data_IF_180233744951
#
_entry.id   IF_180233744951
#
_cell.length_a   1.000
_cell.length_b   1.000
_cell.length_c   1.000
_cell.angle_alpha   90.00
_cell.angle_beta   90.00
_cell.angle_gamma   90.00
#
_symmetry.space_group_name_H-M   'P 1'
#
loop_
_entity.id
_entity.type
_entity.pdbx_description
1 polymer ?
#
# COMPACT_ATOMS: atom_id res chain seq x y z
N UNK A 1 -15.86 3.76 -11.49
CA UNK A 1 -15.95 2.21 -12.59
C UNK A 1 -14.61 1.52 -12.42
N UNK A 2 -13.54 2.06 -12.95
CA UNK A 2 -12.38 1.59 -13.08
C UNK A 2 -11.60 0.56 -11.96
N UNK A 3 -11.63 1.13 -10.36
CA UNK A 3 -10.98 0.40 -9.38
C UNK A 3 -12.06 -0.67 -8.85
N UNK A 4 -13.25 -0.92 -9.42
CA UNK A 4 -13.59 -2.22 -9.18
C UNK A 4 -12.89 -3.51 -9.52
N UNK A 5 -12.11 -3.53 -11.10
CA UNK A 5 -11.93 -4.12 -11.79
C UNK A 5 -10.13 -4.47 -11.16
N UNK A 6 -9.80 -3.65 -10.87
CA UNK A 6 -8.13 -3.32 -10.05
C UNK A 6 -7.82 -3.79 -9.00
N UNK A 7 -9.04 -3.86 -8.27
CA UNK A 7 -8.94 -3.94 -6.33
C UNK A 7 -9.64 -5.60 -6.64
N UNK A 8 -10.44 -6.11 -7.35
CA UNK A 8 -10.34 -7.37 -7.52
C UNK A 8 -9.35 -8.26 -8.10
N UNK A 9 -9.15 -7.82 -8.70
CA UNK A 9 -7.70 -8.30 -9.55
C UNK A 9 -6.17 -8.89 -8.51
N UNK A 10 -6.13 -7.46 -7.81
CA UNK A 10 -5.05 -7.36 -7.02
C UNK A 10 -5.53 -8.11 -5.70
N UNK A 11 -6.88 -8.56 -5.43
CA UNK A 11 -6.81 -9.23 -4.55
C UNK A 11 -6.39 -10.84 -4.77
N UNK A 12 -7.16 -11.30 -5.57
CA UNK A 12 -6.66 -12.48 -6.15
C UNK A 12 -5.16 -12.74 -6.34
N UNK A 13 -4.28 -12.21 -7.24
CA UNK A 13 -3.02 -11.82 -7.38
C UNK A 13 -2.50 -11.98 -6.32
N UNK A 14 -3.09 -11.17 -4.84
CA UNK A 14 -1.69 -10.67 -3.72
C UNK A 14 -2.54 -12.26 -2.82
N UNK A 15 -3.08 -13.23 -3.12
CA UNK A 15 -3.31 -14.03 -2.33
C UNK A 15 -2.25 -15.28 -3.02
N UNK A 16 -1.94 -15.15 -4.60
CA UNK A 16 -1.04 -16.05 -5.01
C UNK A 16 0.42 -15.17 -5.34
N UNK A 17 0.71 -14.48 -5.26
CA UNK A 17 1.96 -13.38 -5.64
C UNK A 17 2.50 -13.43 -4.12
N UNK A 18 1.69 -12.90 -3.02
CA UNK A 18 1.97 -12.41 -2.02
C UNK A 18 1.70 -11.17 -1.85
N UNK A 19 1.50 -10.11 -1.16
CA UNK A 19 1.38 -8.86 -1.31
C UNK A 19 2.20 -7.80 -1.44
N UNK A 20 3.31 -8.16 -1.01
CA UNK A 20 5.15 -7.04 -1.42
C UNK A 20 5.20 -7.29 -2.85
N UNK A 21 5.09 -8.91 -3.77
CA UNK A 21 5.20 -8.44 -5.20
C UNK A 21 3.74 -7.60 -5.82
N UNK A 22 2.96 -8.34 -5.51
CA UNK A 22 1.92 -7.68 -5.74
C UNK A 22 1.57 -6.16 -5.82
N UNK A 23 2.08 -5.45 -5.01
CA UNK A 23 2.21 -4.12 -4.50
C UNK A 23 3.57 -3.61 -5.76
N UNK A 24 4.70 -4.51 -5.70
CA UNK A 24 5.68 -3.76 -6.45
C UNK A 24 5.00 -3.52 -7.72
N UNK A 25 4.66 -4.83 -8.29
CA UNK A 25 4.26 -5.02 -10.03
C UNK A 25 3.10 -3.94 -9.84
N UNK A 26 1.98 -3.57 -9.07
CA UNK A 26 1.06 -2.47 -9.23
C UNK A 26 1.20 -1.55 -9.55
N UNK A 27 2.37 -0.86 -8.30
CA UNK A 27 3.03 0.42 -8.33
C UNK A 27 4.44 0.93 -10.01
N UNK A 28 4.85 -0.69 -10.45
CA UNK A 28 5.63 -0.36 -11.72
C UNK A 28 4.99 -0.49 -13.16
N UNK A 29 4.06 -0.91 -13.16
CA UNK A 29 3.06 -1.06 -14.01
C UNK A 29 2.12 0.28 -14.35
N UNK A 30 1.60 1.13 -13.41
CA UNK A 30 1.49 2.37 -12.91
C UNK A 30 1.92 3.20 -13.52
N UNK A 31 3.81 3.42 -12.66
CA UNK A 31 4.72 3.95 -13.67
C UNK A 31 4.90 4.08 -14.80
N UNK A 32 5.01 2.67 -15.58
CA UNK A 32 4.96 2.58 -17.04
C UNK A 32 3.64 3.53 -17.84
N UNK A 33 2.81 2.97 -17.41
CA UNK A 33 1.74 3.86 -18.11
C UNK A 33 1.18 5.30 -17.61
N UNK A 34 1.96 5.83 -16.58
CA UNK A 34 1.98 7.19 -15.79
C UNK A 34 2.84 7.86 -17.13
N UNK A 35 4.28 7.08 -17.72
CA UNK A 35 5.35 7.68 -18.28
C UNK A 35 4.87 7.75 -19.95
N UNK A 36 3.97 6.68 -20.65
CA UNK A 36 2.99 6.75 -21.43
C UNK A 36 2.12 7.92 -21.35
N UNK A 37 1.69 7.98 -20.92
CA UNK A 37 0.60 9.24 -20.55
C UNK A 37 1.35 10.87 -20.51
N UNK A 38 2.46 10.61 -19.79
CA UNK A 38 2.69 11.71 -19.83
C UNK A 38 3.47 12.28 -21.08
N UNK A 39 4.32 11.15 -21.74
CA UNK A 39 4.88 11.16 -23.29
C UNK A 39 4.12 11.79 -24.13
N UNK A 40 2.59 10.77 -24.09
CA UNK A 40 1.94 11.16 -25.39
C UNK A 40 0.75 11.87 -25.33
N UNK A 41 0.61 12.82 -23.92
CA UNK A 41 -0.05 13.86 -23.60
C UNK A 41 -0.94 14.54 -24.83
N UNK A 42 -0.30 15.07 -25.39
CA UNK A 42 -0.86 16.00 -26.19
C UNK A 42 -1.23 14.97 -27.72
N UNK A 43 -1.40 13.44 -27.80
CA UNK A 43 -2.29 13.04 -28.78
C UNK A 43 -3.41 11.99 -27.93
N UNK A 44 -3.13 11.76 -26.68
CA UNK A 44 -4.15 11.24 -25.91
C UNK A 44 -5.31 12.30 -25.09
N UNK A 45 -5.19 13.63 -24.79
CA UNK A 45 -5.47 15.03 -24.68
C UNK A 45 -6.89 15.66 -26.19
N UNK A 46 -5.88 15.03 -27.03
CA UNK A 46 -7.18 15.27 -28.20
C UNK A 46 -8.38 14.27 -28.79
N UNK A 47 -8.45 13.47 -27.95
CA UNK A 47 -9.18 12.17 -27.93
C UNK A 47 -9.77 11.93 -26.04
N UNK A 48 -10.86 12.53 -25.68
CA UNK A 48 -11.25 12.72 -24.36
C UNK A 48 -11.71 11.21 -23.75
N UNK A 49 -12.29 10.38 -25.16
CA UNK A 49 -12.59 8.79 -24.62
C UNK A 49 -11.38 7.93 -24.68
N UNK A 50 -10.34 7.90 -25.07
CA UNK A 50 -8.43 7.55 -25.24
C UNK A 50 -8.10 7.88 -24.36
N UNK A 51 -8.37 9.23 -24.08
CA UNK A 51 -7.47 9.94 -22.39
C UNK A 51 -8.20 9.05 -21.17
N UNK A 52 -9.52 9.05 -21.12
CA UNK A 52 -10.01 8.41 -20.24
C UNK A 52 -10.23 7.23 -19.95
N UNK A 53 -10.19 6.28 -21.11
CA UNK A 53 -9.91 4.46 -20.46
C UNK A 53 -8.35 4.94 -20.23
N UNK A 54 -7.22 5.24 -20.76
CA UNK A 54 -6.48 5.14 -20.20
C UNK A 54 -5.74 5.54 -18.75
N UNK A 55 -6.17 6.82 -18.78
CA UNK A 55 -6.60 7.29 -17.04
C UNK A 55 -6.98 6.22 -16.24
N UNK A 56 -8.27 5.58 -16.87
CA UNK A 56 -8.83 4.57 -16.08
C UNK A 56 -8.12 3.54 -15.98
N UNK A 57 -7.05 2.59 -16.21
CA UNK A 57 -6.35 1.89 -16.17
C UNK A 57 -5.34 2.27 -15.20
N UNK A 58 -4.54 3.27 -15.61
CA UNK A 58 -3.85 3.62 -14.77
C UNK A 58 -4.22 4.17 -13.02
N UNK A 59 -5.31 4.19 -12.65
CA UNK A 59 -5.95 4.29 -11.60
C UNK A 59 -6.45 2.74 -11.20
N UNK A 60 -6.57 2.06 -12.08
CA UNK A 60 -6.76 0.52 -11.59
C UNK A 60 -5.79 0.05 -11.07
N UNK A 61 -4.32 0.07 -11.88
CA UNK A 61 -3.52 -0.09 -11.19
C UNK A 61 -2.69 0.04 -9.69
N UNK A 62 -3.69 1.75 -9.50
CA UNK A 62 -3.21 2.26 -8.05
C UNK A 62 -4.23 1.02 -7.21
N UNK A 63 -5.19 0.80 -7.69
CA UNK A 63 -5.99 -0.34 -7.02
C UNK A 63 -5.62 -1.40 -6.66
N UNK A 64 -5.07 -2.11 -7.77
CA UNK A 64 -4.41 -3.46 -7.84
C UNK A 64 -2.91 -3.84 -7.02
N UNK A 65 -2.32 -2.71 -7.08
CA UNK A 65 -1.11 -2.53 -6.10
C UNK A 65 -1.24 -1.91 -4.79
N UNK A 66 -1.36 -0.63 -4.81
CA UNK A 66 -1.01 -0.16 -3.59
C UNK A 66 -2.57 0.03 -2.99
N UNK A 67 -3.24 -0.04 -3.48
CA UNK A 67 -4.49 0.44 -2.47
C UNK A 67 -4.78 -1.20 -2.02
N UNK A 68 -5.20 -2.24 -2.73
CA UNK A 68 -5.06 -3.52 -1.84
C UNK A 68 -4.00 -3.83 -0.83
N UNK A 69 -2.77 -3.82 -1.21
CA UNK A 69 -1.59 -4.12 -0.33
C UNK A 69 -1.10 -3.70 0.60
N UNK A 70 -0.87 -2.21 0.81
CA UNK A 70 -0.68 -1.29 1.75
C UNK A 70 -0.81 -1.97 3.12
N UNK A 71 -2.67 -1.33 3.05
CA UNK A 71 -2.72 -1.82 4.51
C UNK A 71 -2.62 -3.04 5.12
N UNK A 72 -3.01 -4.31 3.64
CA UNK A 72 -2.38 -5.88 4.21
C UNK A 72 -0.92 -6.00 4.64
N UNK A 73 0.27 -5.24 3.93
CA UNK A 73 1.13 -5.40 4.56
C UNK A 73 1.40 -4.44 6.48
N UNK A 74 0.86 -3.63 6.06
CA UNK A 74 0.78 -2.86 7.32
C UNK A 74 0.48 -3.55 8.47
N UNK A 75 -0.80 -4.19 8.24
CA UNK A 75 -1.38 -5.11 9.20
C UNK A 75 -0.65 -6.74 9.32
N UNK A 76 0.05 -6.92 8.78
CA UNK A 76 0.80 -8.34 9.14
C UNK A 76 2.71 -8.39 9.31
N UNK A 77 2.82 -7.10 9.24
CA UNK A 77 4.50 -6.60 9.41
C UNK A 77 4.18 -6.15 11.19
N UNK A 78 3.12 -6.14 11.85
CA UNK A 78 3.45 -6.31 13.05
C UNK A 78 2.69 -6.79 14.03
N UNK A 79 2.60 -7.31 15.24
CA UNK A 79 2.09 -7.92 16.16
C UNK A 79 0.66 -7.49 16.38
N UNK A 80 -0.23 -8.35 17.02
CA UNK A 80 -1.43 -7.72 16.65
C UNK A 80 -1.82 -7.05 18.10
N UNK A 81 -1.01 -7.03 19.16
CA UNK A 81 -0.76 -5.73 20.27
C UNK A 81 -0.62 -4.39 20.21
N UNK A 82 -0.28 -3.76 19.08
CA UNK A 82 0.11 -2.77 18.69
C UNK A 82 -0.22 -2.33 17.46
N UNK A 83 -0.77 -3.49 16.32
CA UNK A 83 -0.91 -3.36 15.17
C UNK A 83 -1.84 -2.05 14.88
N UNK A 84 -2.93 -1.41 15.88
CA UNK A 84 -3.80 0.03 15.47
C UNK A 84 -3.01 0.88 15.40
N UNK A 85 -2.15 0.94 16.30
CA UNK A 85 -1.10 2.36 16.93
C UNK A 85 -0.18 2.34 15.51
N UNK A 86 0.50 1.20 15.08
CA UNK A 86 1.63 1.07 13.64
C UNK A 86 0.46 1.35 12.51
N UNK A 87 -0.62 0.97 12.50
CA UNK A 87 -1.40 1.16 11.28
C UNK A 87 -1.95 2.79 11.18
N UNK A 88 -2.27 3.65 12.30
CA UNK A 88 -2.98 4.84 12.26
C UNK A 88 -1.18 5.81 12.16
N UNK A 89 -0.43 5.46 12.52
CA UNK A 89 0.86 6.07 12.53
C UNK A 89 1.50 6.28 10.60
N UNK A 90 1.20 4.89 9.98
CA UNK A 90 1.45 4.57 8.87
C UNK A 90 0.41 5.35 7.91
N UNK A 91 -0.94 5.55 8.39
CA UNK A 91 -2.19 6.18 7.43
C UNK A 91 -1.65 7.57 8.11
N UNK A 92 -1.45 8.13 9.07
CA UNK A 92 -0.67 9.29 9.47
C UNK A 92 0.09 10.22 8.57
N UNK A 93 1.31 9.44 8.12
CA UNK A 93 1.99 9.85 7.32
C UNK A 93 1.75 9.74 5.80
N UNK A 94 1.06 8.28 5.46
CA UNK A 94 0.45 9.20 4.31
C UNK A 94 -0.51 10.52 3.70
N UNK A 95 -1.36 10.50 5.10
CA UNK A 95 -1.99 11.63 5.03
C UNK A 95 -1.32 12.93 4.72
N UNK A 96 -0.13 12.85 5.41
CA UNK A 96 0.42 14.08 5.44
C UNK A 96 1.64 14.25 3.60
N UNK A 97 1.66 13.03 3.19
CA UNK A 97 2.11 12.89 1.55
C UNK A 97 1.24 13.68 0.79
N UNK A 98 -0.13 12.75 0.84
CA UNK A 98 -1.39 14.04 0.37
C UNK A 98 -1.56 15.31 0.36
N UNK A 99 -1.18 15.60 1.64
CA UNK A 99 -1.24 16.97 2.17
C UNK A 99 -0.48 18.00 1.15
N UNK A 100 0.86 17.83 1.54
CA UNK A 100 1.68 18.19 0.88
C UNK A 100 1.85 18.59 -0.98
N UNK A 101 0.88 17.02 -1.57
CA UNK A 101 1.01 16.77 -2.95
C UNK A 101 -0.08 17.90 -3.67
N UNK A 102 -1.04 17.93 -2.64
CA UNK A 102 -2.12 18.71 -2.83
C UNK A 102 -1.83 20.22 -3.15
N UNK A 103 -0.92 20.60 -2.30
CA UNK A 103 0.01 22.08 -2.93
C UNK A 103 1.40 22.29 -3.84
N UNK A 104 2.00 20.50 -4.22
CA UNK A 104 2.97 20.68 -4.95
C UNK A 104 2.44 20.84 -6.32
N UNK A 105 1.67 20.20 -6.52
CA UNK A 105 1.29 19.60 -7.80
C UNK A 105 0.53 20.89 -8.75
N UNK A 106 0.01 21.91 -8.17
CA UNK A 106 -0.36 22.78 -8.69
C UNK A 106 0.93 23.50 -9.34
N UNK A 107 1.67 23.61 -8.02
CA UNK A 107 3.24 24.85 -8.57
C UNK A 107 3.66 24.58 -9.46
N UNK A 108 3.64 22.79 -9.65
CA UNK A 108 4.73 21.97 -10.98
C UNK A 108 3.78 22.26 -11.94
N UNK A 109 2.13 22.17 -12.31
CA UNK A 109 1.63 22.81 -13.72
C UNK A 109 1.51 24.18 -13.67
N UNK A 110 2.11 24.81 -12.67
CA UNK A 110 2.41 26.57 -13.08
C UNK A 110 3.59 26.49 -13.73
N UNK A 111 4.60 25.80 -13.48
CA UNK A 111 6.09 25.48 -14.23
C UNK A 111 5.92 25.31 -15.37
N UNK A 112 5.21 24.69 -16.21
CA UNK A 112 4.84 24.28 -17.57
C UNK A 112 4.31 25.83 -18.49
N UNK A 113 5.42 25.94 -19.80
CA UNK A 113 5.48 26.74 -20.72
C UNK A 113 4.31 26.80 -21.72
N UNK A 114 3.13 25.66 -21.23
CA UNK A 114 2.40 25.38 -22.23
C UNK A 114 1.26 24.60 -21.56
N UNK A 115 -0.38 24.93 -22.16
CA UNK A 115 -0.76 23.69 -21.19
C UNK A 115 -0.79 22.89 -21.20
N UNK A 116 0.14 21.71 -22.45
CA UNK A 116 0.24 20.52 -22.60
C UNK A 116 1.67 20.41 -21.32
N UNK A 117 2.10 20.91 -21.72
CA UNK A 117 3.47 20.74 -20.31
C UNK A 117 3.17 20.80 -19.13
N UNK A 118 2.02 21.62 -19.04
CA UNK A 118 1.81 21.52 -17.92
C UNK A 118 0.40 20.49 -17.31
N UNK A 119 0.13 20.16 -18.04
CA UNK A 119 -0.85 18.86 -17.58
C UNK A 119 0.01 17.48 -17.95
N UNK A 120 1.14 17.68 -18.41
CA UNK A 120 2.22 16.63 -18.29
C UNK A 120 2.95 16.47 -17.05
N UNK A 121 3.75 17.37 -16.60
CA UNK A 121 4.28 17.63 -15.82
C UNK A 121 4.13 16.66 -14.21
N UNK A 122 2.88 16.74 -14.24
CA UNK A 122 2.37 15.78 -12.77
C UNK A 122 2.65 14.11 -13.12
N UNK A 123 2.08 14.14 -14.45
CA UNK A 123 2.11 13.02 -14.81
C UNK A 123 4.05 11.87 -14.76
N UNK A 124 4.61 13.67 -14.58
CA UNK A 124 6.01 12.69 -15.20
C UNK A 124 6.70 12.65 -13.39
N UNK A 125 6.32 13.51 -12.66
CA UNK A 125 6.38 13.33 -11.00
C UNK A 125 5.86 11.97 -10.44
N UNK A 126 4.71 11.91 -11.00
CA UNK A 126 3.80 11.00 -10.26
C UNK A 126 4.27 9.47 -10.61
N UNK A 127 4.87 9.20 -11.48
CA UNK A 127 5.34 8.25 -12.57
C UNK A 127 6.58 7.80 -12.17
N UNK A 128 7.51 8.90 -11.67
CA UNK A 128 9.09 8.83 -10.89
C UNK A 128 8.81 8.25 -9.78
N UNK A 129 8.02 9.19 -9.15
CA UNK A 129 7.58 8.70 -7.19
C UNK A 129 6.79 7.39 -7.29
N UNK A 130 6.24 6.65 -8.24
CA UNK A 130 6.45 5.39 -8.12
C UNK A 130 7.05 3.93 -8.07
N UNK A 131 8.25 4.57 -9.26
CA UNK A 131 9.69 3.87 -9.27
C UNK A 131 9.75 3.94 -7.72
N UNK A 132 10.16 4.79 -7.47
CA UNK A 132 10.91 5.07 -6.03
C UNK A 132 10.67 4.14 -5.00
N UNK A 133 9.23 4.60 -4.99
CA UNK A 133 7.76 3.51 -4.11
C UNK A 133 8.50 2.06 -3.99
N UNK A 134 8.65 1.74 -5.78
CA UNK A 134 9.15 0.03 -6.34
C UNK A 134 9.83 0.00 -5.31
N UNK A 135 11.27 0.90 -5.82
CA UNK A 135 12.73 0.90 -4.90
C UNK A 135 12.65 0.44 -3.53
N UNK A 136 11.80 1.20 -2.57
CA UNK A 136 11.67 1.29 -1.51
C UNK A 136 10.85 0.24 -0.81
N UNK A 137 9.95 -0.28 -1.15
CA UNK A 137 8.84 -1.67 -1.07
C UNK A 137 9.82 -2.65 -1.57
N UNK A 138 10.59 -2.72 -2.48
CA UNK A 138 11.64 -3.72 -2.58
C UNK A 138 12.81 -4.19 -1.45
N UNK A 139 13.20 -3.19 -1.47
CA UNK A 139 14.35 -3.32 -0.13
C UNK A 139 13.82 -2.66 1.04
N UNK A 140 12.83 -2.75 1.48
CA UNK A 140 12.95 -2.20 3.08
C UNK A 140 11.86 -2.73 3.67
N UNK A 141 10.49 -3.58 2.73
CA UNK A 141 9.18 -4.65 3.06
C UNK A 141 9.81 -6.07 3.24
N UNK A 142 9.66 -6.62 4.23
CA UNK A 142 9.99 -8.07 4.51
C UNK A 142 8.72 -8.58 3.29
N UNK A 143 9.16 -10.11 2.87
CA UNK A 143 8.20 -11.06 2.45
C UNK A 143 7.47 -11.51 3.20
N UNK A 144 6.18 -11.33 3.36
CA UNK A 144 5.22 -11.51 4.09
C UNK A 144 4.25 -12.48 3.93
N UNK A 145 4.72 -13.71 4.67
CA UNK A 145 3.47 -15.39 4.48
C UNK A 145 2.32 -14.74 5.27
N UNK A 146 1.53 -16.15 5.18
CA UNK A 146 0.31 -16.53 6.16
C UNK A 146 0.65 -16.28 7.59
N UNK A 147 2.06 -17.09 8.10
CA UNK A 147 2.46 -17.41 9.39
C UNK A 147 3.07 -16.46 9.81
N UNK A 148 3.19 -15.36 9.19
CA UNK A 148 4.15 -13.52 9.73
C UNK A 148 3.04 -13.45 11.00
N UNK A 149 1.79 -12.87 11.04
CA UNK A 149 1.58 -12.68 12.17
C UNK A 149 1.74 -13.65 13.34
N UNK A 150 1.38 -14.56 13.45
CA UNK A 150 2.24 -15.61 14.70
C UNK A 150 3.30 -15.28 14.99
N UNK A 151 4.18 -15.51 14.06
CA UNK A 151 5.86 -15.12 13.90
C UNK A 151 6.37 -13.48 14.84
N UNK A 152 5.99 -12.58 14.36
CA UNK A 152 5.49 -11.35 14.93
C UNK A 152 4.78 -11.20 16.45
N UNK A 153 3.96 -11.66 16.72
CA UNK A 153 3.05 -11.77 17.71
C UNK A 153 4.10 -12.78 18.68
N UNK A 154 5.12 -14.26 18.79
CA UNK A 154 5.75 -14.39 19.23
C UNK A 154 7.45 -13.09 19.78
N UNK A 155 7.74 -13.01 18.46
CA UNK A 155 9.01 -11.97 18.89
C UNK A 155 8.36 -10.71 19.66
N UNK A 156 6.96 -9.93 19.76
CA UNK A 156 6.91 -9.02 20.01
C UNK A 156 6.51 -9.77 22.27
N UNK A 157 6.05 -10.94 22.16
CA UNK A 157 6.16 -11.47 23.30
C UNK A 157 7.24 -11.58 24.57
N UNK A 158 8.13 -12.25 23.35
CA UNK A 158 9.54 -12.20 23.87
C UNK A 158 9.93 -11.25 24.33
N UNK A 159 10.02 -10.11 23.55
CA UNK A 159 10.66 -9.10 23.77
C UNK A 159 9.99 -8.25 25.35
N UNK A 160 8.81 -8.46 25.84
CA UNK A 160 8.07 -7.99 26.15
C UNK A 160 8.76 -8.62 27.63
N UNK A 161 8.47 -10.01 27.37
CA UNK A 161 8.92 -10.45 28.54
C UNK A 161 11.03 -10.20 28.85
N UNK A 162 11.36 -9.77 28.30
CA UNK A 162 12.41 -9.59 28.47
C UNK A 162 12.88 -8.62 29.05
N UNK A 163 11.97 -7.35 29.04
CA UNK A 163 11.46 -6.20 29.87
C UNK A 163 10.94 -6.30 30.79
N UNK A 164 10.47 -7.48 31.03
CA UNK A 164 9.71 -7.36 32.79
C UNK A 164 8.48 -7.05 32.69
N UNK A 165 7.77 -7.09 31.94
CA UNK A 165 6.57 -7.22 31.21
C UNK A 165 5.55 -8.10 31.56
N UNK A 166 4.81 -8.59 32.24
CA UNK A 166 3.61 -9.50 32.35
C UNK A 166 2.67 -9.76 30.71
N UNK A 167 3.12 -11.06 30.13
CA UNK A 167 2.88 -11.17 28.76
C UNK A 167 0.99 -11.83 29.04
N UNK A 168 0.46 -12.20 29.89
CA UNK A 168 -0.93 -12.90 30.35
C UNK A 168 -1.64 -12.69 29.69
N UNK A 169 -1.77 -10.97 29.52
CA UNK A 169 -3.03 -10.85 28.88
C UNK A 169 -3.11 -10.22 27.40
N UNK A 170 -1.98 -10.71 26.82
CA UNK A 170 -1.52 -10.47 25.30
C UNK A 170 -2.47 -11.45 24.13
N UNK A 171 -3.35 -12.63 24.84
CA UNK A 171 -3.89 -13.31 23.61
C UNK A 171 -3.35 -14.58 24.01
N UNK A 172 -3.95 -15.62 24.15
CA UNK A 172 -4.04 -17.24 24.11
C UNK A 172 -2.84 -17.34 22.98
N UNK A 173 -1.47 -18.10 23.60
CA UNK A 173 -0.75 -18.60 22.40
C UNK A 173 -1.51 -19.75 21.73
N UNK A 174 -1.44 -20.07 20.14
CA UNK A 174 -1.84 -21.38 19.89
C UNK A 174 -1.31 -22.71 20.21
N UNK A 175 0.51 -22.79 20.91
CA UNK A 175 0.70 -23.87 21.03
C UNK A 175 -0.08 -23.71 22.97
N UNK A 176 -0.54 -23.61 23.29
CA UNK A 176 -1.08 -23.53 24.74
C UNK A 176 -2.12 -24.53 24.85
N UNK A 177 -2.27 -25.64 24.97
CA UNK A 177 -3.59 -26.44 25.42
C UNK A 177 -4.71 -25.58 25.67
N UNK A 178 -5.83 -25.67 24.87
CA UNK A 178 -7.06 -25.22 25.47
C UNK A 178 -7.05 -25.06 27.13
N UNK A 179 -6.86 -24.57 28.00
CA UNK A 179 -7.41 -24.89 29.35
C UNK A 179 -8.66 -24.70 29.85
N UNK A 180 -9.43 -25.63 29.52
CA UNK A 180 -10.93 -25.82 29.73
C UNK A 180 -11.27 -24.92 31.28
N UNK A 181 -12.06 -23.28 30.77
CA UNK A 181 -12.18 -23.08 31.56
C UNK A 181 -13.60 -23.46 31.68
N UNK A 182 -13.51 -24.38 32.88
CA UNK A 182 -14.20 -24.45 33.92
C UNK A 182 -15.29 -23.19 34.63
N UNK A 183 -16.20 -22.98 33.83
CA UNK A 183 -17.64 -22.13 34.14
C UNK A 183 -18.24 -22.42 35.48
N UNK A 184 -17.22 -22.33 36.63
CA UNK A 184 -18.01 -22.38 37.65
C UNK A 184 -19.34 -21.79 37.71
N UNK A 185 -20.45 -22.24 37.54
CA UNK A 185 -21.27 -21.58 37.81
C UNK A 185 -21.71 -22.07 39.30
N UNK A 186 -21.91 -20.46 39.49
CA UNK A 186 -22.74 -19.87 41.05
C UNK A 186 -23.61 -19.42 40.34
#
# INVERSE_FOLDING_TARGET
>A
MFYLPGSLAGAFVSDWLGPKYTLITGVVIQAIIGFIMAGLYSHLSANVAAFAVVYGIFLSFGEFGPGNNIGLLAAKTCSTGVRGRYYGIAAAVGKIGAFVGTYVFPEIQKAGNNDVQSAQYPFWVAASLNILSAVICFTFIPNVHQDTITEENARFREYLESKGWDTNQLGVDENTPAQTTEVVAM
#
